data_IF_963516042471
#
_entry.id   IF_963516042471
#
_cell.length_a   1.000
_cell.length_b   1.000
_cell.length_c   1.000
_cell.angle_alpha   90.00
_cell.angle_beta   90.00
_cell.angle_gamma   90.00
#
_symmetry.space_group_name_H-M   'P 1'
#
loop_
_entity.id
_entity.type
_entity.pdbx_description
1 polymer ?
#
# COMPACT_ATOMS: atom_id res chain seq x y z
N UNK A 1 -27.24 -44.40 -11.97
CA UNK A 1 -26.66 -43.78 -12.23
C UNK A 1 -26.71 -42.40 -13.15
N UNK A 2 -27.46 -41.86 -14.01
CA UNK A 2 -27.87 -40.77 -14.30
C UNK A 2 -28.91 -40.44 -13.27
N UNK A 3 -29.91 -40.75 -12.42
CA UNK A 3 -30.02 -39.70 -11.30
C UNK A 3 -29.44 -39.60 -10.39
N UNK A 4 -28.09 -39.78 -9.99
CA UNK A 4 -27.46 -39.54 -8.73
C UNK A 4 -26.62 -38.72 -9.13
N UNK A 5 -26.04 -38.46 -10.68
CA UNK A 5 -25.38 -36.98 -11.10
C UNK A 5 -26.61 -35.96 -11.29
N UNK A 6 -27.50 -36.31 -11.53
CA UNK A 6 -28.80 -34.75 -11.34
C UNK A 6 -29.27 -35.00 -9.92
N UNK A 7 -29.14 -35.58 -8.91
CA UNK A 7 -29.05 -35.45 -7.54
C UNK A 7 -28.12 -34.79 -6.68
N UNK A 8 -26.74 -35.30 -7.64
CA UNK A 8 -25.42 -34.36 -7.16
C UNK A 8 -25.30 -32.94 -7.79
N UNK A 9 -25.93 -32.63 -8.61
CA UNK A 9 -26.10 -31.38 -9.30
C UNK A 9 -27.22 -30.39 -8.51
N UNK A 10 -27.95 -31.26 -8.32
CA UNK A 10 -29.12 -30.43 -7.49
C UNK A 10 -29.11 -29.74 -6.50
N UNK A 11 -28.11 -30.62 -5.44
CA UNK A 11 -27.66 -30.45 -4.46
C UNK A 11 -26.86 -29.31 -4.29
N UNK A 12 -25.82 -29.44 -5.25
CA UNK A 12 -24.57 -28.39 -5.87
C UNK A 12 -25.30 -27.32 -5.81
N UNK A 13 -26.26 -27.06 -6.70
CA UNK A 13 -26.90 -26.00 -7.06
C UNK A 13 -27.73 -25.09 -6.02
N UNK A 14 -28.52 -25.93 -4.96
CA UNK A 14 -29.22 -25.33 -3.44
C UNK A 14 -27.81 -25.20 -2.26
N UNK A 15 -27.09 -25.72 -2.59
CA UNK A 15 -25.71 -25.34 -1.46
C UNK A 15 -25.00 -24.20 -1.99
N UNK A 16 -24.69 -23.84 -3.71
CA UNK A 16 -23.90 -22.83 -3.56
C UNK A 16 -24.77 -21.39 -3.46
N UNK A 17 -25.88 -21.56 -3.52
CA UNK A 17 -26.96 -20.13 -2.55
C UNK A 17 -26.47 -19.55 -1.30
N UNK A 18 -25.46 -20.32 -0.82
CA UNK A 18 -24.82 -19.95 0.72
C UNK A 18 -23.41 -20.31 0.47
N UNK A 19 -22.85 -19.65 0.04
CA UNK A 19 -20.95 -19.79 -0.14
C UNK A 19 -20.73 -19.64 1.24
N UNK A 20 -21.02 -19.45 2.04
CA UNK A 20 -20.52 -19.56 3.42
C UNK A 20 -21.25 -19.96 4.69
N UNK A 21 -21.64 -21.05 4.05
CA UNK A 21 -22.35 -22.39 5.07
C UNK A 21 -21.51 -23.31 4.99
N UNK A 22 -21.26 -23.76 6.07
CA UNK A 22 -20.17 -25.01 6.53
C UNK A 22 -22.00 -25.86 6.88
N UNK A 23 -22.10 -27.35 5.78
CA UNK A 23 -22.47 -27.78 5.93
C UNK A 23 -22.53 -29.67 6.78
N UNK A 24 -23.21 -29.81 7.71
CA UNK A 24 -23.01 -31.35 8.14
C UNK A 24 -23.76 -32.49 7.64
N UNK A 25 -23.12 -33.55 7.46
CA UNK A 25 -23.95 -34.74 6.79
C UNK A 25 -25.18 -35.04 7.37
N UNK A 26 -25.69 -34.06 8.13
CA UNK A 26 -26.62 -34.13 8.62
C UNK A 26 -28.16 -33.12 7.96
N UNK A 27 -27.38 -32.15 7.78
CA UNK A 27 -27.78 -30.98 6.82
C UNK A 27 -28.44 -31.39 4.95
N UNK A 28 -27.41 -31.91 4.20
CA UNK A 28 -27.10 -32.82 3.30
C UNK A 28 -28.36 -33.72 3.41
N UNK A 29 -28.35 -34.25 4.28
CA UNK A 29 -29.53 -35.20 4.38
C UNK A 29 -30.82 -35.10 4.24
N UNK A 30 -30.77 -33.61 4.37
CA UNK A 30 -32.39 -32.89 4.58
C UNK A 30 -32.82 -32.51 3.49
N UNK A 31 -31.76 -32.39 2.36
CA UNK A 31 -32.20 -31.97 0.97
C UNK A 31 -32.10 -33.35 -0.20
N UNK A 32 -32.11 -34.42 0.22
CA UNK A 32 -31.93 -35.68 -0.79
C UNK A 32 -33.96 -36.16 -0.19
N UNK A 33 -34.31 -36.38 -1.85
CA UNK A 33 -35.53 -36.95 -1.38
C UNK A 33 -35.56 -38.42 -1.30
N UNK A 34 -36.30 -38.84 -0.56
CA UNK A 34 -36.15 -40.03 0.06
C UNK A 34 -34.74 -40.17 1.35
N UNK A 35 -33.58 -39.36 2.12
CA UNK A 35 -33.09 -39.69 2.71
C UNK A 35 -32.61 -41.08 3.00
N UNK A 36 -32.21 -41.43 1.75
CA UNK A 36 -31.75 -42.86 1.98
C UNK A 36 -30.25 -42.31 2.57
N UNK A 37 -29.61 -42.94 3.56
CA UNK A 37 -28.29 -42.87 3.99
C UNK A 37 -26.83 -43.13 3.43
N UNK A 38 -27.18 -44.41 2.21
CA UNK A 38 -25.99 -45.14 1.15
C UNK A 38 -26.36 -43.85 0.47
N UNK A 39 -27.33 -43.32 -0.70
CA UNK A 39 -27.30 -42.39 -1.53
C UNK A 39 -26.86 -41.30 -1.62
N UNK A 40 -26.80 -40.87 0.03
CA UNK A 40 -26.11 -39.75 0.44
C UNK A 40 -24.56 -40.05 0.21
N UNK A 41 -23.86 -41.06 1.08
CA UNK A 41 -22.51 -41.80 0.95
C UNK A 41 -21.97 -41.09 -0.59
N UNK A 42 -22.57 -42.27 -1.78
CA UNK A 42 -22.26 -42.34 -2.81
C UNK A 42 -22.28 -41.02 -3.47
N UNK A 43 -23.14 -40.18 -3.40
CA UNK A 43 -23.73 -38.60 -3.60
C UNK A 43 -22.59 -37.84 -3.13
N UNK A 44 -21.83 -37.89 -1.91
CA UNK A 44 -20.72 -37.32 -1.14
C UNK A 44 -19.58 -37.51 -1.89
N UNK A 45 -19.49 -38.91 -2.18
CA UNK A 45 -18.37 -39.22 -2.91
C UNK A 45 -17.81 -39.13 -4.45
N UNK A 46 -19.25 -39.02 -4.84
CA UNK A 46 -18.50 -38.55 -6.33
C UNK A 46 -18.60 -36.95 -6.28
N UNK A 47 -19.28 -36.11 -5.34
CA UNK A 47 -19.03 -35.08 -5.23
C UNK A 47 -17.78 -34.31 -4.70
N UNK A 48 -17.24 -35.16 -4.05
CA UNK A 48 -15.65 -35.30 -3.38
C UNK A 48 -14.88 -35.53 -4.60
N UNK A 49 -15.22 -36.88 -5.65
CA UNK A 49 -14.44 -37.42 -6.57
C UNK A 49 -14.75 -36.28 -8.19
N UNK A 50 -15.14 -35.61 -8.16
CA UNK A 50 -15.46 -34.31 -8.80
C UNK A 50 -14.87 -33.54 -8.26
N UNK A 51 -14.41 -33.28 -6.77
CA UNK A 51 -13.74 -32.10 -6.19
C UNK A 51 -14.74 -30.82 -5.71
N UNK A 52 -15.67 -30.88 -6.01
CA UNK A 52 -16.83 -29.76 -5.12
C UNK A 52 -17.07 -29.36 -3.82
N UNK A 53 -16.30 -30.66 -3.52
CA UNK A 53 -16.63 -31.35 -1.95
C UNK A 53 -15.43 -30.79 -0.98
N UNK A 54 -14.96 -29.77 -0.15
CA UNK A 54 -13.81 -29.77 0.87
C UNK A 54 -14.31 -30.14 1.62
N UNK A 55 -13.38 -31.44 2.44
CA UNK A 55 -13.82 -31.87 4.15
C UNK A 55 -12.84 -30.67 4.53
N UNK A 56 -13.67 -30.44 5.83
CA UNK A 56 -13.06 -30.33 7.11
C UNK A 56 -13.54 -30.42 8.10
N UNK A 57 -12.55 -30.65 9.07
CA UNK A 57 -12.93 -31.19 10.74
C UNK A 57 -13.47 -30.38 11.29
N UNK A 58 -14.65 -29.88 12.12
CA UNK A 58 -14.93 -29.37 13.04
C UNK A 58 -15.63 -30.33 14.28
N UNK A 59 -14.15 -30.83 15.49
CA UNK A 59 -14.19 -31.45 16.28
C UNK A 59 -14.39 -32.81 15.80
N UNK A 60 -15.53 -33.38 16.22
CA UNK A 60 -15.76 -35.39 16.30
C UNK A 60 -16.17 -35.42 15.07
N UNK A 61 -16.88 -34.62 14.07
CA UNK A 61 -17.63 -34.34 12.55
C UNK A 61 -16.90 -33.38 11.75
N UNK A 62 -17.31 -34.17 10.74
CA UNK A 62 -16.58 -33.93 9.14
C UNK A 62 -18.03 -33.10 8.86
N UNK A 63 -17.48 -31.92 8.21
CA UNK A 63 -18.56 -30.45 7.86
C UNK A 63 -17.88 -30.11 6.03
N UNK A 64 -18.72 -30.16 5.53
CA UNK A 64 -18.31 -29.78 4.48
C UNK A 64 -18.24 -28.26 4.03
N UNK A 65 -17.55 -27.73 2.93
CA UNK A 65 -17.51 -26.64 2.38
C UNK A 65 -17.67 -26.74 0.89
N UNK A 66 -18.57 -26.17 0.43
CA UNK A 66 -18.93 -26.26 -1.58
C UNK A 66 -18.11 -25.12 -1.42
N UNK A 67 -17.18 -25.59 -2.96
CA UNK A 67 -16.01 -25.26 -3.61
C UNK A 67 -17.18 -24.47 -4.81
N UNK A 68 -17.01 -23.60 -5.17
CA UNK A 68 -17.89 -22.92 -6.72
C UNK A 68 -16.97 -23.58 -8.01
N UNK A 69 -17.93 -23.63 -8.88
CA UNK A 69 -17.41 -24.22 -9.83
C UNK A 69 -16.25 -23.67 -10.68
N UNK A 70 -15.65 -22.75 -10.72
CA UNK A 70 -14.85 -21.75 -11.03
C UNK A 70 -13.79 -22.56 -10.43
N UNK A 71 -13.72 -22.62 -9.26
CA UNK A 71 -12.56 -23.20 -8.02
C UNK A 71 -12.13 -24.98 -8.57
N UNK A 72 -13.20 -25.62 -8.65
CA UNK A 72 -13.11 -26.87 -9.44
C UNK A 72 -12.60 -26.76 -10.54
N UNK A 73 -12.78 -26.14 -11.40
CA UNK A 73 -12.55 -25.70 -12.74
C UNK A 73 -10.33 -25.86 -12.47
N UNK A 74 -9.96 -24.35 -11.92
CA UNK A 74 -9.30 -24.33 -11.44
C UNK A 74 -8.01 -25.42 -10.94
N UNK A 75 -8.84 -26.44 -10.08
CA UNK A 75 -8.36 -27.58 -9.30
C UNK A 75 -8.15 -28.70 -10.29
N UNK A 76 -8.86 -28.46 -11.24
CA UNK A 76 -8.70 -29.73 -12.05
C UNK A 76 -8.30 -29.95 -13.29
N UNK A 77 -7.71 -28.75 -13.96
CA UNK A 77 -6.46 -28.66 -14.73
C UNK A 77 -4.96 -28.76 -14.22
N UNK A 78 -5.16 -28.82 -13.16
CA UNK A 78 -3.54 -28.97 -12.40
C UNK A 78 -3.15 -30.00 -11.92
N UNK A 79 -2.04 -31.01 -11.69
CA UNK A 79 -1.24 -31.50 -11.34
C UNK A 79 -1.55 -31.50 -9.96
N UNK A 80 -1.36 -33.02 -9.26
CA UNK A 80 -1.49 -32.84 -7.96
C UNK A 80 -0.21 -32.13 -7.27
N UNK A 81 0.22 -31.82 -7.71
CA UNK A 81 1.42 -31.30 -7.09
C UNK A 81 1.35 -29.99 -6.94
N UNK A 82 0.56 -29.07 -8.43
CA UNK A 82 0.34 -27.87 -7.97
C UNK A 82 -0.60 -27.47 -7.76
N UNK A 83 -1.70 -28.57 -7.39
CA UNK A 83 -2.81 -28.33 -6.48
C UNK A 83 -2.45 -28.37 -4.91
N UNK A 84 -1.48 -29.21 -4.61
CA UNK A 84 -0.85 -28.73 -2.93
C UNK A 84 -0.08 -27.19 -3.14
N UNK A 85 0.42 -26.98 -4.35
CA UNK A 85 1.12 -25.60 -4.03
C UNK A 85 -0.15 -24.65 -3.60
N UNK A 86 -0.94 -24.97 -4.64
CA UNK A 86 -2.44 -23.87 -4.86
C UNK A 86 -2.78 -23.71 -3.58
N UNK A 87 -3.07 -24.63 -3.00
CA UNK A 87 -4.13 -24.69 -1.32
C UNK A 87 -2.83 -23.74 -0.53
N UNK A 88 -2.07 -24.34 -0.36
CA UNK A 88 -0.77 -23.57 0.77
C UNK A 88 -0.83 -21.72 0.11
N UNK A 89 -0.93 -21.90 -0.90
CA UNK A 89 -0.96 -19.89 -1.17
C UNK A 89 -2.38 -19.47 -1.29
N UNK A 90 -3.64 -20.82 -1.41
CA UNK A 90 -5.07 -19.98 -1.30
C UNK A 90 -5.12 -20.10 0.76
N UNK A 91 -4.39 -20.75 1.41
CA UNK A 91 -4.08 -20.30 3.04
C UNK A 91 -3.44 -19.52 3.60
N UNK A 92 -2.75 -18.88 2.15
CA UNK A 92 -1.89 -17.28 3.26
C UNK A 92 -2.15 -16.26 2.35
N UNK A 93 -3.86 -16.28 1.96
CA UNK A 93 -4.03 -15.35 1.62
C UNK A 93 -3.84 -13.59 1.17
N UNK A 94 -3.94 -12.79 2.13
CA UNK A 94 -3.56 -10.95 2.32
C UNK A 94 -1.74 -11.07 1.80
N UNK A 95 -1.09 -11.83 2.67
CA UNK A 95 -0.22 -11.71 2.97
C UNK A 95 0.96 -12.56 2.07
N UNK A 96 0.26 -12.84 1.78
CA UNK A 96 1.75 -14.15 0.72
C UNK A 96 2.00 -15.04 1.48
N UNK A 97 3.12 -16.01 0.04
CA UNK A 97 4.16 -17.08 1.07
C UNK A 97 5.33 -17.02 0.56
N UNK A 98 6.15 -16.82 0.83
CA UNK A 98 7.56 -16.42 0.76
C UNK A 98 8.10 -18.21 0.12
N UNK A 99 8.67 -17.92 -0.95
CA UNK A 99 9.47 -19.02 -1.42
C UNK A 99 9.86 -20.34 -0.61
N UNK A 100 10.87 -19.75 0.50
CA UNK A 100 11.22 -20.66 1.62
C UNK A 100 10.83 -21.68 2.17
N UNK A 101 9.24 -20.70 2.53
CA UNK A 101 8.40 -21.40 3.75
C UNK A 101 7.82 -22.17 2.93
N UNK A 102 7.44 -22.05 1.50
CA UNK A 102 6.45 -22.52 0.38
C UNK A 102 7.31 -23.93 0.46
N UNK A 103 8.03 -24.62 0.31
CA UNK A 103 9.54 -25.08 0.42
C UNK A 103 9.33 -25.90 1.25
N UNK A 104 9.44 -25.63 3.23
CA UNK A 104 9.52 -26.11 4.05
C UNK A 104 8.17 -26.64 4.42
N UNK A 105 6.56 -26.23 3.82
CA UNK A 105 5.45 -26.89 3.69
C UNK A 105 4.97 -27.70 2.85
N UNK A 106 6.10 -27.43 1.57
CA UNK A 106 5.23 -29.24 0.67
C UNK A 106 6.32 -30.47 0.80
N UNK A 107 7.25 -29.71 0.98
CA UNK A 107 8.82 -30.97 1.42
C UNK A 107 9.11 -31.38 -0.09
N UNK A 108 8.77 -30.60 -1.39
CA UNK A 108 8.75 -30.72 -2.88
C UNK A 108 10.55 -30.61 -3.45
N UNK A 109 10.91 -31.36 -4.32
CA UNK A 109 12.14 -30.38 -4.77
C UNK A 109 12.20 -29.16 -5.27
N UNK A 110 13.03 -28.11 -5.21
CA UNK A 110 13.18 -27.12 -5.34
C UNK A 110 12.61 -26.93 -7.32
N UNK A 111 13.13 -27.83 -7.78
CA UNK A 111 13.03 -27.67 -8.86
C UNK A 111 11.53 -27.75 -9.76
N UNK A 112 11.28 -28.99 -8.77
CA UNK A 112 9.72 -29.24 -9.07
C UNK A 112 8.53 -27.87 -8.99
N UNK A 113 9.20 -27.40 -7.21
CA UNK A 113 8.61 -26.21 -6.87
C UNK A 113 8.35 -25.25 -8.10
N UNK A 114 9.62 -24.75 -8.88
CA UNK A 114 9.66 -23.96 -9.25
C UNK A 114 9.56 -23.88 -10.93
N UNK A 115 8.97 -24.99 -11.07
CA UNK A 115 8.50 -25.31 -12.39
C UNK A 115 6.79 -25.24 -11.90
N UNK A 116 6.34 -25.60 -11.28
CA UNK A 116 5.08 -25.34 -10.52
C UNK A 116 4.68 -24.04 -10.71
N UNK A 117 5.18 -23.21 -9.96
CA UNK A 117 5.01 -21.70 -9.55
C UNK A 117 4.73 -21.13 -11.32
N UNK A 118 6.28 -21.80 -12.09
CA UNK A 118 6.16 -21.12 -13.24
C UNK A 118 4.70 -21.25 -14.01
N UNK A 119 4.13 -22.65 -14.06
CA UNK A 119 2.97 -22.90 -14.66
C UNK A 119 1.45 -22.43 -14.16
N UNK A 120 1.57 -22.31 -12.79
CA UNK A 120 0.50 -21.04 -12.25
C UNK A 120 0.49 -19.81 -12.26
N UNK A 121 1.87 -19.38 -12.69
CA UNK A 121 1.98 -17.81 -12.90
C UNK A 121 1.64 -17.36 -14.24
N UNK A 122 2.08 -18.53 -15.39
CA UNK A 122 1.59 -18.78 -16.48
C UNK A 122 -0.09 -18.63 -16.88
N UNK A 123 -0.54 -19.45 -15.99
CA UNK A 123 -2.33 -19.50 -16.03
C UNK A 123 -2.90 -18.45 -15.10
N UNK A 124 -2.24 -17.17 -14.90
CA UNK A 124 -2.25 -16.09 -14.24
C UNK A 124 -2.92 -16.64 -12.83
N UNK A 125 -3.15 -17.68 -11.53
CA UNK A 125 -3.64 -17.97 -10.94
C UNK A 125 -3.39 -17.08 -9.50
N UNK A 126 -1.97 -17.07 -10.20
CA UNK A 126 -1.05 -16.61 -8.68
C UNK A 126 0.15 -15.30 -9.29
N UNK A 127 0.31 -14.17 -8.82
CA UNK A 127 1.03 -13.48 -8.44
C UNK A 127 2.44 -13.26 -8.07
N UNK A 128 3.81 -13.02 -8.61
CA UNK A 128 4.72 -12.64 -7.88
C UNK A 128 5.02 -11.24 -7.29
N UNK A 129 5.17 -10.96 -6.00
CA UNK A 129 5.62 -9.92 -5.41
C UNK A 129 6.59 -9.88 -4.66
N UNK A 130 7.80 -8.70 -4.84
CA UNK A 130 8.46 -8.38 -4.26
C UNK A 130 7.88 -7.78 -2.81
N UNK A 131 9.05 -8.00 -1.78
CA UNK A 131 8.54 -7.27 -0.26
C UNK A 131 9.42 -6.10 -0.59
N UNK A 132 8.53 -4.73 0.02
CA UNK A 132 9.18 -3.77 0.22
C UNK A 132 10.25 -3.93 1.32
N UNK A 133 9.86 -4.43 2.54
CA UNK A 133 10.82 -4.58 3.63
C UNK A 133 12.29 -5.80 3.27
N UNK A 134 11.94 -6.79 2.79
CA UNK A 134 12.57 -6.92 2.31
C UNK A 134 13.00 -7.62 -0.02
N UNK A 135 13.83 -6.70 0.06
CA UNK A 135 13.19 -6.75 -1.44
C UNK A 135 14.14 -8.16 -2.32
N UNK A 136 14.62 -9.11 -1.38
CA UNK A 136 15.19 -10.22 -1.68
C UNK A 136 14.21 -11.57 -1.63
N UNK A 137 13.24 -11.36 -0.69
CA UNK A 137 12.11 -12.40 -0.79
C UNK A 137 11.07 -11.65 -1.65
N UNK A 138 10.80 -12.86 -2.67
CA UNK A 138 9.71 -13.64 -3.41
C UNK A 138 8.24 -14.03 -2.96
N UNK A 139 7.33 -13.05 -2.66
CA UNK A 139 6.36 -13.67 -2.30
C UNK A 139 5.05 -14.37 -3.48
N UNK A 140 4.65 -15.12 -3.20
CA UNK A 140 3.36 -15.52 -3.76
C UNK A 140 2.02 -14.85 -3.39
N UNK A 141 1.42 -15.02 -4.44
CA UNK A 141 0.00 -15.01 -3.90
C UNK A 141 -1.25 -14.89 -4.63
N UNK A 142 -2.53 -15.25 -4.69
CA UNK A 142 -3.56 -15.27 -5.15
C UNK A 142 -3.51 -13.99 -6.18
N UNK A 143 -3.67 -14.10 -7.63
CA UNK A 143 -3.94 -13.06 -8.53
C UNK A 143 -5.46 -12.31 -7.87
N UNK A 144 -6.51 -12.68 -7.70
CA UNK A 144 -7.32 -12.10 -7.27
C UNK A 144 -7.57 -11.52 -6.00
N UNK A 145 -6.84 -11.79 -4.89
CA UNK A 145 -6.25 -10.28 -4.13
C UNK A 145 -5.90 -9.16 -4.11
N UNK A 146 -6.10 -8.36 -3.70
CA UNK A 146 -5.14 -7.44 -3.46
C UNK A 146 -4.23 -7.10 -1.95
N UNK A 147 -3.02 -7.09 -2.51
CA UNK A 147 -1.62 -7.19 -1.27
C UNK A 147 -2.46 -6.04 -0.07
N UNK A 148 -1.66 -7.00 1.02
CA UNK A 148 -1.44 -5.98 2.34
C UNK A 148 -0.54 -4.88 2.36
N UNK A 149 -1.50 -3.81 2.71
CA UNK A 149 -0.16 -2.53 2.71
C UNK A 149 1.29 -2.84 3.28
N UNK A 150 1.63 -3.64 3.99
CA UNK A 150 2.63 -4.47 4.89
C UNK A 150 3.66 -4.80 3.90
N UNK A 151 3.42 -5.41 2.61
CA UNK A 151 3.76 -5.98 1.78
C UNK A 151 4.13 -5.25 0.54
N UNK A 152 3.35 -4.04 0.17
CA UNK A 152 3.24 -3.18 -0.73
C UNK A 152 3.97 -2.05 -1.08
N UNK A 153 4.34 -1.79 1.02
CA UNK A 153 4.37 -0.35 1.21
C UNK A 153 3.85 0.75 1.04
N UNK A 154 2.23 0.53 1.27
CA UNK A 154 1.54 1.74 0.66
C UNK A 154 1.93 2.33 -1.10
N UNK A 155 0.94 3.48 -0.96
CA UNK A 155 0.84 4.11 -2.24
C UNK A 155 1.62 4.83 -2.59
N UNK A 156 2.99 4.68 -2.36
CA UNK A 156 3.95 5.78 -2.21
C UNK A 156 5.25 4.77 -2.84
N UNK A 157 4.88 3.49 -3.16
CA UNK A 157 5.72 2.58 -3.62
C UNK A 157 5.45 2.37 -5.32
N UNK A 158 6.51 2.15 -5.90
CA UNK A 158 6.10 1.86 -7.60
C UNK A 158 7.35 0.88 -7.81
N UNK A 159 6.90 -0.15 -8.20
CA UNK A 159 7.85 -1.64 -8.34
C UNK A 159 8.81 -1.97 -7.31
N UNK A 160 8.58 -1.76 -6.25
CA UNK A 160 8.99 -1.88 -4.90
C UNK A 160 10.42 -0.90 -4.63
N UNK A 161 10.62 0.04 -5.54
CA UNK A 161 11.29 1.48 -4.66
C UNK A 161 10.26 2.78 -4.59
N UNK A 162 10.77 3.30 -3.63
CA UNK A 162 9.62 4.72 -3.12
C UNK A 162 9.75 5.75 -4.47
N UNK A 163 8.83 6.02 -4.80
CA UNK A 163 8.33 7.40 -5.78
C UNK A 163 8.85 8.54 -5.28
N UNK A 164 10.09 8.98 -5.02
CA UNK A 164 10.28 10.08 -4.19
C UNK A 164 10.06 11.54 -5.21
N UNK A 165 10.04 11.17 -6.49
CA UNK A 165 9.52 12.03 -7.74
C UNK A 165 8.06 12.61 -7.14
N UNK A 166 7.21 12.01 -7.16
CA UNK A 166 5.81 11.82 -7.32
C UNK A 166 5.75 12.54 -5.50
N UNK A 167 6.10 12.35 -4.74
CA UNK A 167 5.65 12.76 -3.26
C UNK A 167 6.19 13.87 -3.40
N UNK A 168 7.54 14.36 -3.85
CA UNK A 168 7.53 15.85 -4.16
C UNK A 168 6.72 16.58 -4.49
N UNK A 169 6.02 16.05 -6.21
CA UNK A 169 5.09 16.66 -6.53
C UNK A 169 4.22 17.08 -5.86
N UNK A 170 3.87 16.40 -5.35
CA UNK A 170 2.64 16.15 -4.45
C UNK A 170 2.48 17.01 -3.15
N UNK A 171 3.80 16.88 -2.25
CA UNK A 171 4.19 17.72 -2.09
C UNK A 171 4.31 19.45 -2.41
N UNK A 172 4.24 19.87 -3.14
CA UNK A 172 4.65 21.05 -4.14
C UNK A 172 3.24 21.16 -4.36
N UNK A 173 2.28 20.52 -4.99
CA UNK A 173 1.11 20.88 -5.32
C UNK A 173 -0.06 21.13 -4.12
N UNK A 174 0.66 20.34 -2.75
CA UNK A 174 -0.61 20.79 -1.33
C UNK A 174 -0.19 22.35 -0.75
N UNK A 175 1.43 22.53 -0.79
CA UNK A 175 2.44 23.61 -0.61
C UNK A 175 1.47 24.74 -1.26
N UNK A 176 1.47 24.60 -2.41
CA UNK A 176 0.69 25.72 -3.57
C UNK A 176 -0.64 26.01 -3.20
N UNK A 177 -1.50 25.02 -3.06
CA UNK A 177 -2.82 25.11 -2.60
C UNK A 177 -3.23 25.62 -1.76
N UNK A 178 -2.37 24.93 -0.20
CA UNK A 178 -2.78 25.60 0.96
C UNK A 178 -1.69 27.76 1.08
N UNK A 179 -1.04 27.47 0.31
CA UNK A 179 -0.69 28.85 0.36
C UNK A 179 -1.51 29.87 -0.41
N UNK A 180 -2.10 29.28 -1.63
CA UNK A 180 -3.28 29.94 -2.53
C UNK A 180 -4.19 30.42 -1.54
N UNK A 181 -4.73 29.53 -0.17
CA UNK A 181 -5.91 29.85 -0.04
C UNK A 181 -5.48 30.79 1.74
N UNK A 182 -4.19 30.31 2.19
CA UNK A 182 -4.23 30.93 3.53
C UNK A 182 -3.40 32.23 3.35
N UNK A 183 -3.41 33.38 1.57
CA UNK A 183 -2.82 34.07 2.09
C UNK A 183 -4.13 35.10 1.20
N UNK A 184 -4.69 36.35 1.15
CA UNK A 184 -5.63 37.26 0.77
C UNK A 184 -4.80 37.43 -0.87
N UNK A 185 -5.31 37.35 -2.07
CA UNK A 185 -4.85 37.41 -3.51
C UNK A 185 -4.67 39.20 -3.07
N UNK A 186 -3.29 39.67 -3.20
CA UNK A 186 -2.99 40.77 -3.43
C UNK A 186 -3.53 41.65 -4.72
N UNK A 187 -4.59 42.57 -4.45
CA UNK A 187 -4.55 43.31 -5.90
C UNK A 187 -3.28 44.04 -6.24
N UNK A 188 -2.92 44.17 -7.57
CA UNK A 188 -2.13 44.79 -7.87
C UNK A 188 -2.77 45.95 -8.32
N UNK A 189 -1.78 46.98 -7.02
CA UNK A 189 -1.95 48.38 -6.87
C UNK A 189 -1.97 48.69 -8.37
N UNK A 190 -2.40 49.72 -8.67
CA UNK A 190 -2.27 50.68 -9.72
C UNK A 190 -0.91 51.70 -10.30
N UNK A 191 0.04 51.43 -9.17
CA UNK A 191 1.44 51.90 -9.20
C UNK A 191 2.28 50.49 -9.26
N UNK A 192 3.20 50.03 -10.12
CA UNK A 192 3.57 48.50 -9.81
C UNK A 192 4.58 48.49 -9.29
N UNK A 193 4.69 48.98 -7.87
CA UNK A 193 5.57 48.49 -6.60
C UNK A 193 4.59 47.48 -5.95
N UNK A 194 4.70 46.12 -6.34
CA UNK A 194 4.15 45.21 -5.08
C UNK A 194 4.11 45.37 -3.80
N UNK A 195 3.59 45.71 -3.23
CA UNK A 195 2.78 46.54 -2.02
C UNK A 195 3.89 44.98 -0.68
N UNK A 196 5.32 45.34 -0.47
CA UNK A 196 5.83 44.49 0.17
C UNK A 196 4.82 43.82 1.82
N UNK A 197 3.98 44.25 1.89
CA UNK A 197 3.07 43.38 2.92
C UNK A 197 1.77 42.88 2.45
N UNK A 198 2.09 41.44 2.31
CA UNK A 198 0.90 40.67 2.89
C UNK A 198 0.36 40.93 3.80
N UNK A 199 -1.01 41.47 3.79
CA UNK A 199 -1.76 41.74 5.10
C UNK A 199 -2.03 40.16 5.67
N UNK A 200 -1.73 39.63 6.39
CA UNK A 200 -2.50 38.58 7.35
C UNK A 200 -4.01 39.29 7.40
N UNK A 201 -4.69 37.87 7.00
CA UNK A 201 -6.38 38.03 7.49
C UNK A 201 -5.97 38.11 8.92
N UNK A 202 -7.28 38.61 9.08
CA UNK A 202 -8.06 38.87 10.53
C UNK A 202 -7.67 38.16 11.53
N UNK A 203 -7.55 38.04 13.13
CA UNK A 203 -6.86 37.21 14.11
C UNK A 203 -8.25 36.42 14.24
N UNK A 204 -9.42 36.17 13.86
CA UNK A 204 -10.06 35.11 13.83
C UNK A 204 -10.82 34.52 12.28
N UNK A 205 -10.10 34.27 11.48
CA UNK A 205 -10.40 33.71 9.87
C UNK A 205 -9.97 32.39 9.99
N UNK A 206 -11.63 31.86 10.09
CA UNK A 206 -11.85 30.26 10.02
C UNK A 206 -11.80 29.70 8.81
N UNK A 207 -11.23 29.99 7.56
CA UNK A 207 -11.35 29.89 6.64
C UNK A 207 -10.44 28.97 6.01
N UNK A 208 -9.41 28.72 7.04
CA UNK A 208 -8.00 27.58 6.40
C UNK A 208 -8.26 26.42 5.87
N UNK A 209 -7.88 25.50 5.13
CA UNK A 209 -8.12 24.39 4.33
C UNK A 209 -7.87 23.61 5.59
N UNK A 210 -9.06 22.36 5.73
CA UNK A 210 -8.93 21.34 6.44
C UNK A 210 -8.47 19.91 6.03
N UNK A 211 -7.79 18.94 6.63
CA UNK A 211 -7.51 17.75 6.66
C UNK A 211 -8.30 17.00 5.29
N UNK A 212 -9.75 16.97 5.28
CA UNK A 212 -10.83 16.67 4.43
C UNK A 212 -11.26 17.65 3.31
N UNK A 213 -10.63 18.89 3.53
CA UNK A 213 -10.77 20.05 1.73
C UNK A 213 -9.43 19.57 1.10
N UNK A 214 -8.68 18.93 1.55
CA UNK A 214 -7.41 19.03 1.20
C UNK A 214 -7.48 17.38 0.76
N UNK A 215 -7.77 17.12 1.48
CA UNK A 215 -8.15 15.36 0.95
C UNK A 215 -9.06 15.25 -0.67
N UNK A 216 -10.31 16.44 -0.43
CA UNK A 216 -11.15 16.11 -1.46
C UNK A 216 -10.54 16.82 -2.60
N UNK A 217 -9.66 17.93 -2.57
CA UNK A 217 -9.08 18.84 -3.68
C UNK A 217 -7.91 17.59 -4.14
N UNK A 218 -7.44 16.87 -3.30
CA UNK A 218 -6.18 15.64 -4.07
C UNK A 218 -7.23 14.97 -5.01
N UNK A 219 -8.65 14.30 -4.76
CA UNK A 219 -9.46 13.16 -5.63
C UNK A 219 -9.93 13.79 -6.65
N UNK A 220 -10.01 15.45 -6.30
CA UNK A 220 -10.90 16.26 -7.83
C UNK A 220 -9.56 16.42 -8.88
N UNK A 221 -8.44 16.59 -8.20
CA UNK A 221 -7.32 17.59 -9.16
C UNK A 221 -7.09 15.88 -9.84
N UNK A 222 -7.67 14.75 -9.64
CA UNK A 222 -6.80 13.60 -10.76
C UNK A 222 -5.15 13.75 -10.54
N UNK A 223 -4.70 13.88 -9.61
CA UNK A 223 -2.95 14.13 -9.30
C UNK A 223 -2.54 12.74 -9.62
N UNK A 224 -3.24 11.93 -8.92
CA UNK A 224 -2.82 10.51 -8.51
C UNK A 224 -3.43 9.07 -8.93
N UNK A 225 -2.93 8.60 -9.60
CA UNK A 225 -4.00 6.94 -9.87
C UNK A 225 -4.04 5.82 -9.01
N UNK A 226 -3.35 6.59 -7.85
CA UNK A 226 -3.79 5.87 -6.37
C UNK A 226 -4.50 6.47 -5.64
N UNK A 227 -5.22 5.83 -5.36
CA UNK A 227 -6.42 6.38 -3.96
C UNK A 227 -5.12 6.28 -3.18
N UNK A 228 -5.48 7.72 -2.52
CA UNK A 228 -4.83 7.88 -1.09
C UNK A 228 -5.75 8.14 -0.06
N UNK A 229 -5.37 7.70 1.03
CA UNK A 229 -6.22 7.64 2.22
C UNK A 229 -5.70 8.90 3.12
N UNK A 230 -6.80 9.81 4.12
CA UNK A 230 -6.60 10.63 4.47
C UNK A 230 -5.80 10.70 5.36
N UNK A 231 -4.96 9.16 5.99
CA UNK A 231 -3.91 8.58 7.05
C UNK A 231 -2.16 9.46 6.01
N UNK A 232 -2.59 9.05 4.78
CA UNK A 232 -1.56 8.77 3.82
C UNK A 232 -1.22 11.17 3.94
N UNK A 233 -2.11 11.46 3.44
CA UNK A 233 -2.40 12.84 3.37
C UNK A 233 -2.10 13.54 4.90
N UNK A 234 -2.47 12.78 5.74
CA UNK A 234 -1.64 13.81 7.17
C UNK A 234 -0.34 13.52 7.46
N UNK A 235 0.20 12.21 6.94
CA UNK A 235 1.63 12.14 6.72
C UNK A 235 2.24 13.02 5.89
N UNK A 236 1.96 13.37 4.77
CA UNK A 236 2.49 14.30 3.90
C UNK A 236 2.35 15.83 4.50
N UNK A 237 0.98 15.97 5.04
CA UNK A 237 1.04 17.04 6.12
C UNK A 237 2.33 17.26 7.08
N UNK A 238 2.48 16.46 8.20
CA UNK A 238 3.38 16.53 9.16
C UNK A 238 5.16 16.84 8.01
N UNK A 239 5.36 16.03 6.95
CA UNK A 239 6.84 16.48 6.28
C UNK A 239 6.51 17.76 6.42
N UNK A 240 5.59 18.78 5.88
CA UNK A 240 5.46 19.78 5.23
C UNK A 240 5.72 20.67 6.67
N UNK A 241 4.98 20.54 7.49
CA UNK A 241 5.40 20.73 8.86
C UNK A 241 6.80 20.77 9.35
N UNK A 242 7.20 19.86 9.50
CA UNK A 242 8.33 19.80 10.10
C UNK A 242 9.71 20.63 8.65
N UNK A 243 9.68 21.00 7.64
CA UNK A 243 9.97 21.51 6.45
C UNK A 243 9.70 23.10 7.40
N UNK A 244 9.02 23.27 7.60
CA UNK A 244 8.73 24.54 8.32
C UNK A 244 8.13 25.30 7.13
N UNK A 245 7.50 24.72 6.16
CA UNK A 245 6.42 25.58 4.89
C UNK A 245 5.43 25.43 5.59
N UNK A 246 4.62 24.73 6.74
CA UNK A 246 3.17 24.57 7.30
C UNK A 246 3.22 24.75 8.87
N UNK A 247 2.13 25.29 9.28
CA UNK A 247 1.71 25.35 10.12
C UNK A 247 0.31 25.23 10.51
N UNK A 248 -0.08 24.08 11.94
CA UNK A 248 -1.40 23.57 12.43
C UNK A 248 -1.65 25.30 12.88
N UNK A 249 -2.91 25.46 12.39
CA UNK A 249 -4.04 26.37 13.35
C UNK A 249 -5.28 26.07 13.72
N UNK A 250 -5.78 26.78 14.54
CA UNK A 250 -7.02 26.17 15.05
C UNK A 250 -7.15 25.18 15.66
N UNK A 251 -5.88 24.91 16.92
CA UNK A 251 -6.40 23.65 17.76
C UNK A 251 -6.34 22.35 16.87
N UNK A 252 -5.05 22.55 15.85
CA UNK A 252 -4.49 21.13 15.31
C UNK A 252 -5.50 20.75 14.22
N UNK A 253 -6.57 21.52 13.75
CA UNK A 253 -7.32 20.65 12.84
C UNK A 253 -7.34 21.62 11.02
N UNK A 254 -7.01 22.97 11.19
CA UNK A 254 -6.78 23.57 10.10
C UNK A 254 -4.77 23.63 9.80
N UNK A 255 -4.60 23.99 8.30
CA UNK A 255 -2.93 23.83 7.85
C UNK A 255 -3.36 25.30 7.53
N UNK A 256 -2.17 26.40 7.86
CA UNK A 256 -1.64 27.31 6.91
C UNK A 256 -0.22 27.02 6.83
N UNK A 257 0.00 27.86 5.41
CA UNK A 257 1.20 27.64 4.59
C UNK A 257 2.40 29.47 5.51
N UNK A 258 2.90 28.83 5.94
CA UNK A 258 4.49 29.72 6.57
C UNK A 258 5.11 30.83 5.18
N UNK A 259 4.92 32.05 5.58
CA UNK A 259 5.80 33.10 5.00
C UNK A 259 7.39 32.73 5.45
N UNK A 260 7.88 31.76 4.26
CA UNK A 260 9.47 31.66 4.69
C UNK A 260 9.12 33.52 3.99
N UNK A 261 9.95 34.45 4.73
CA UNK A 261 10.75 35.70 4.60
C UNK A 261 11.19 35.49 3.69
N UNK A 262 11.20 35.45 2.39
CA UNK A 262 12.52 35.70 1.43
C UNK A 262 13.06 36.89 1.34
N UNK A 263 14.29 36.48 2.11
CA UNK A 263 14.80 38.02 2.66
C UNK A 263 14.98 37.96 4.11
N UNK A 264 14.04 36.45 4.82
CA UNK A 264 14.90 36.58 6.10
C UNK A 264 16.49 36.52 6.05
N UNK A 265 16.93 38.03 6.70
CA UNK A 265 18.40 38.30 6.53
C UNK A 265 19.22 37.09 6.25
N UNK A 266 19.61 36.77 5.36
CA UNK A 266 20.66 35.70 5.42
C UNK A 266 21.87 36.53 6.29
N UNK A 267 21.46 35.49 7.16
CA UNK A 267 22.71 36.30 8.30
C UNK A 267 24.11 36.31 7.77
N UNK A 268 25.02 37.42 7.37
CA UNK A 268 26.18 37.74 7.27
C UNK A 268 27.12 36.54 7.91
N UNK A 269 26.82 36.12 9.03
CA UNK A 269 27.48 35.04 9.24
C UNK A 269 27.47 33.66 8.58
N UNK A 270 26.20 33.12 7.85
CA UNK A 270 26.33 32.39 7.88
C UNK A 270 26.25 32.21 5.68
N UNK A 271 26.50 33.45 5.35
CA UNK A 271 27.14 33.69 4.29
C UNK A 271 28.54 33.51 4.29
N UNK A 272 28.87 33.98 5.24
CA UNK A 272 30.91 33.90 5.38
C UNK A 272 31.47 32.54 5.26
N UNK A 273 32.46 32.11 4.97
CA UNK A 273 33.48 30.50 5.45
C UNK A 273 33.11 30.69 6.28
N UNK A 274 33.63 31.39 7.51
CA UNK A 274 33.92 31.25 8.78
C UNK A 274 32.46 30.81 9.26
N UNK A 275 31.63 31.03 9.32
CA UNK A 275 30.04 30.34 10.34
C UNK A 275 29.98 29.40 9.70
N UNK A 276 30.08 28.63 8.64
CA UNK A 276 30.07 27.03 7.81
C UNK A 276 31.51 26.47 8.08
N UNK A 277 32.74 27.03 8.51
CA UNK A 277 34.18 26.54 8.30
C UNK A 277 34.00 25.28 9.99
N UNK A 278 34.82 23.93 9.35
CA UNK A 278 34.53 22.70 10.47
C UNK A 278 35.86 22.85 10.96
N UNK A 279 36.40 23.63 11.11
CA UNK A 279 38.02 24.00 12.10
C UNK A 279 37.93 25.30 12.63
N UNK A 280 37.10 25.98 12.69
CA UNK A 280 36.57 27.66 13.25
C UNK A 280 37.90 27.45 14.52
N UNK A 281 37.58 26.57 15.33
CA UNK A 281 38.00 26.71 16.60
C UNK A 281 39.65 26.42 16.58
N UNK A 282 40.15 25.90 15.68
CA UNK A 282 41.68 25.60 15.38
C UNK A 282 42.18 27.17 14.18
N UNK A 283 41.51 28.19 14.03
CA UNK A 283 41.58 29.23 13.64
C UNK A 283 42.38 29.98 14.36
N UNK A 284 43.12 30.58 14.40
CA UNK A 284 44.21 31.70 15.50
C UNK A 284 45.08 32.44 14.91
N UNK A 285 45.58 33.61 15.11
CA UNK A 285 46.58 34.71 14.14
C UNK A 285 48.06 33.74 14.14
N UNK A 286 48.29 32.79 15.38
CA UNK A 286 49.57 32.09 16.12
C UNK A 286 49.65 30.69 15.35
N UNK A 287 48.30 30.49 14.98
CA UNK A 287 48.41 28.55 14.51
C UNK A 287 48.67 28.41 13.27
N UNK A 288 48.67 27.11 13.11
CA UNK A 288 48.75 26.45 11.36
C UNK A 288 47.33 26.88 10.61
N UNK A 289 46.49 27.41 11.04
CA UNK A 289 45.72 27.45 10.39
C UNK A 289 44.72 29.00 10.48
N UNK A 290 44.97 29.74 9.47
CA UNK A 290 44.47 31.23 9.65
C UNK A 290 44.02 31.93 8.96
N UNK A 291 43.24 33.29 9.06
CA UNK A 291 42.64 34.17 8.11
C UNK A 291 43.75 33.88 6.94
N UNK A 292 44.49 34.26 6.61
CA UNK A 292 45.47 34.66 5.63
C UNK A 292 46.00 33.64 4.89
N UNK A 293 46.28 32.40 5.34
CA UNK A 293 46.04 31.29 4.45
C UNK A 293 44.94 30.24 4.55
N UNK A 294 44.13 31.12 4.69
CA UNK A 294 42.38 29.87 4.86
C UNK A 294 41.98 29.82 3.23
N UNK A 295 41.95 28.95 2.60
CA UNK A 295 41.60 28.21 1.33
C UNK A 295 40.06 28.06 0.97
N UNK A 296 39.63 28.17 2.50
CA UNK A 296 37.86 28.85 2.61
C UNK A 296 37.43 29.97 1.61
N UNK A 297 38.59 30.60 2.46
CA UNK A 297 38.16 32.43 2.33
C UNK A 297 38.53 32.96 0.69
N UNK A 298 40.01 31.68 0.29
CA UNK A 298 40.27 32.34 -1.29
C UNK A 298 39.36 31.47 -1.80
N UNK A 299 38.74 30.71 -2.23
CA UNK A 299 37.61 30.10 -2.63
C UNK A 299 36.16 31.18 -2.57
N UNK A 300 36.03 31.54 -1.84
CA UNK A 300 34.86 32.14 -1.69
C UNK A 300 35.35 32.98 -1.94
N UNK A 301 36.45 34.30 -2.04
CA UNK A 301 36.49 35.59 -3.13
C UNK A 301 36.23 35.48 -4.39
N UNK A 302 36.60 34.07 -4.82
CA UNK A 302 36.49 33.65 -6.45
C UNK A 302 35.32 33.17 -6.58
N UNK A 303 34.56 33.24 -6.02
CA UNK A 303 33.23 32.94 -6.59
C UNK A 303 32.21 34.34 -6.47
N UNK A 304 32.32 35.46 -5.65
CA UNK A 304 31.13 36.69 -5.77
C UNK A 304 32.28 37.72 -6.85
#
# INVERSE_FOLDING_TARGET
>A
MADLQALARSVYDTCISNPNKLYTSSEILAYIPRRDAQVLLDTINELLGLGYLKTLKQGDAFVYRFVTKDAVDRTRTLTSDEAMVYQHIESSAREGIWTKTLKTRTNLHPTVLQRCLKTLEQQRYIKSIKSVKFPTRKIYMLADLTPTIEVTGGPWFTDAELDADFINALLVAVERFVASRSFPKQRPNASGAAAGGLIPFEAGYTGYPTLSDITQWVKNSNLTEVDLSEVDIRALLDVLIYDGKLEKVIGGTAYKAVKKVEGAAKQGFTEAPCGRCPVFDLCSDDGPVNAGNCVYFEKWLAEI
#
